data_IF_278057473060
#
_entry.id   IF_278057473060
#
_cell.length_a   1.000
_cell.length_b   1.000
_cell.length_c   1.000
_cell.angle_alpha   90.00
_cell.angle_beta   90.00
_cell.angle_gamma   90.00
#
_symmetry.space_group_name_H-M   'P 1'
#
loop_
_entity.id
_entity.type
_entity.pdbx_description
1 polymer ?
#
# COMPACT_ATOMS: atom_id res chain seq x y z
N UNK A 1 5.77 -1.72 17.15
CA UNK A 1 5.87 -1.29 15.87
C UNK A 1 6.58 -2.11 14.74
N UNK A 2 5.70 -2.35 13.27
CA UNK A 2 6.12 -3.62 12.82
C UNK A 2 7.55 -3.11 12.27
N UNK A 3 7.89 -1.97 12.08
CA UNK A 3 9.32 -1.77 11.37
C UNK A 3 10.71 -2.32 12.85
N UNK A 4 9.95 -2.70 14.00
CA UNK A 4 11.17 -3.25 14.81
C UNK A 4 10.97 -4.82 14.29
N UNK A 5 10.35 -5.44 13.84
CA UNK A 5 9.88 -6.87 13.59
C UNK A 5 10.13 -6.92 12.24
N UNK A 6 9.70 -6.43 11.13
CA UNK A 6 10.54 -6.50 9.86
C UNK A 6 11.28 -5.18 9.16
N UNK A 7 12.53 -5.32 9.55
CA UNK A 7 13.68 -4.25 9.22
C UNK A 7 13.56 -4.15 7.56
N UNK A 8 13.41 -2.65 7.12
CA UNK A 8 12.88 -2.30 6.13
C UNK A 8 11.79 -1.89 5.25
N UNK A 9 10.55 -2.44 6.42
CA UNK A 9 9.38 -2.54 5.97
C UNK A 9 9.12 -1.03 6.09
N UNK A 10 8.41 -0.14 4.79
CA UNK A 10 8.12 0.84 5.21
C UNK A 10 6.28 1.69 5.39
N UNK A 11 6.35 1.98 6.52
CA UNK A 11 4.66 2.16 6.89
C UNK A 11 4.53 3.51 7.10
N UNK A 12 3.36 3.97 7.10
CA UNK A 12 3.42 5.63 7.15
C UNK A 12 1.51 4.90 7.79
N UNK A 13 1.27 6.24 8.33
CA UNK A 13 -0.11 6.03 9.51
C UNK A 13 -0.36 7.03 9.57
N UNK A 14 -1.65 7.72 9.39
CA UNK A 14 -2.42 9.08 10.01
C UNK A 14 -3.50 8.64 10.69
N UNK A 15 -4.10 9.34 11.79
CA UNK A 15 -5.17 8.71 12.85
C UNK A 15 -6.06 10.10 12.37
N UNK A 16 -7.27 10.48 12.70
CA UNK A 16 -8.62 11.53 12.85
C UNK A 16 -8.57 11.84 14.02
N UNK A 17 -9.11 12.82 14.31
CA UNK A 17 -9.02 13.12 15.75
C UNK A 17 -10.26 12.45 16.72
N UNK A 18 -10.72 11.06 16.14
CA UNK A 18 -11.76 10.14 17.06
C UNK A 18 -10.24 9.16 17.10
N UNK A 19 -8.92 9.13 16.74
CA UNK A 19 -7.96 7.70 16.53
C UNK A 19 -8.13 6.93 15.91
N UNK A 20 -9.24 7.11 14.59
CA UNK A 20 -9.21 6.14 13.43
C UNK A 20 -8.04 6.08 12.63
N UNK A 21 -8.06 5.14 11.66
CA UNK A 21 -6.89 5.49 10.80
C UNK A 21 -7.79 6.38 9.31
N UNK A 22 -7.11 7.57 8.97
CA UNK A 22 -7.55 7.93 8.02
C UNK A 22 -6.95 7.37 6.61
N UNK A 23 -5.58 7.90 6.78
CA UNK A 23 -4.32 7.08 6.14
C UNK A 23 -3.52 6.15 6.32
N UNK A 24 -3.76 5.01 5.69
CA UNK A 24 -1.92 3.61 5.82
C UNK A 24 -1.99 3.57 4.72
N UNK A 25 -0.14 3.39 4.78
CA UNK A 25 0.62 2.84 4.21
C UNK A 25 1.63 1.91 4.17
N UNK A 26 1.76 1.20 3.78
CA UNK A 26 2.54 -0.34 3.86
C UNK A 26 3.19 -1.07 2.58
N UNK A 27 4.53 -1.21 2.65
CA UNK A 27 5.31 -1.82 2.04
C UNK A 27 6.06 -2.54 2.21
N UNK A 28 6.57 -4.21 1.98
CA UNK A 28 7.47 -4.79 2.89
C UNK A 28 8.85 -4.65 2.37
N UNK A 29 9.43 -4.93 2.87
CA UNK A 29 10.77 -4.84 2.37
C UNK A 29 11.21 -5.39 1.22
N UNK A 30 10.91 -6.79 1.27
CA UNK A 30 11.27 -8.08 0.54
C UNK A 30 10.47 -7.74 -0.84
N UNK A 31 9.40 -6.99 -1.07
CA UNK A 31 8.64 -6.61 -2.13
C UNK A 31 9.04 -5.42 -2.23
N UNK A 32 9.65 -4.21 -2.28
CA UNK A 32 10.68 -3.89 -2.61
C UNK A 32 11.46 -3.69 -3.03
N UNK A 33 12.33 -4.92 -2.17
CA UNK A 33 13.62 -5.33 -3.45
C UNK A 33 13.32 -6.16 -4.18
N UNK A 34 11.88 -7.39 -4.56
CA UNK A 34 11.86 -7.94 -5.42
C UNK A 34 11.56 -7.03 -6.40
N UNK A 35 10.24 -5.92 -6.12
CA UNK A 35 9.94 -5.12 -7.75
C UNK A 35 11.51 -4.65 -8.05
N UNK A 36 12.61 -3.60 -7.84
CA UNK A 36 13.63 -3.71 -7.95
C UNK A 36 14.73 -4.09 -8.76
N UNK A 37 14.36 -5.58 -8.67
CA UNK A 37 15.28 -6.73 -9.12
C UNK A 37 14.28 -7.38 -9.81
N UNK A 38 13.21 -7.68 -9.99
CA UNK A 38 12.54 -8.86 -11.37
C UNK A 38 11.30 -7.95 -12.00
N UNK A 39 11.00 -6.55 -11.71
CA UNK A 39 9.87 -5.95 -12.01
C UNK A 39 10.12 -5.16 -13.58
N UNK A 40 9.37 -5.02 -14.57
CA UNK A 40 9.48 -4.19 -15.46
C UNK A 40 8.68 -2.50 -14.95
N UNK A 41 9.37 -1.25 -15.73
CA UNK A 41 9.01 -0.65 -14.93
C UNK A 41 7.83 0.39 -15.11
N UNK A 42 6.60 -0.71 -15.02
CA UNK A 42 5.32 -0.78 -15.71
C UNK A 42 4.37 -0.62 -13.57
N UNK A 43 3.94 0.42 -13.21
CA UNK A 43 3.30 0.25 -11.89
C UNK A 43 1.98 0.72 -12.29
N UNK A 44 0.83 0.39 -11.56
CA UNK A 44 -0.44 0.26 -11.70
C UNK A 44 -0.90 0.72 -10.18
N UNK A 45 -2.13 1.26 -10.26
CA UNK A 45 -2.68 1.29 -8.74
C UNK A 45 -3.93 1.29 -9.11
N UNK A 46 -4.78 -0.04 -8.21
CA UNK A 46 -5.86 -0.41 -8.65
C UNK A 46 -6.80 0.12 -7.16
N UNK A 47 -7.76 0.13 -7.38
CA UNK A 47 -8.71 0.72 -5.52
C UNK A 47 -9.86 -0.06 -5.52
N UNK A 48 -9.81 -0.66 -4.33
CA UNK A 48 -11.46 -1.55 -3.88
C UNK A 48 -11.71 -0.84 -2.80
N UNK A 49 -13.21 -0.93 -2.65
CA UNK A 49 -14.27 -0.29 -1.49
C UNK A 49 -13.69 -1.03 -0.44
N UNK A 50 -13.59 -0.71 1.11
CA UNK A 50 -14.01 -1.54 2.20
C UNK A 50 -15.17 -1.65 2.51
N UNK A 51 -15.96 -2.54 2.70
CA UNK A 51 -17.15 -2.71 3.27
C UNK A 51 -16.95 -2.95 4.90
N UNK A 52 -16.29 -2.13 5.63
CA UNK A 52 -15.89 -1.97 6.90
C UNK A 52 -16.98 -0.89 7.49
N UNK A 53 -17.35 -0.50 8.83
CA UNK A 53 -17.60 0.38 9.42
C UNK A 53 -17.82 1.55 9.28
N UNK A 54 -16.19 2.13 9.13
CA UNK A 54 -15.54 3.11 8.97
C UNK A 54 -15.48 3.68 7.54
N UNK A 55 -16.04 2.64 6.23
CA UNK A 55 -15.53 3.15 4.99
C UNK A 55 -14.64 2.79 4.43
N UNK A 56 -13.66 3.85 3.32
CA UNK A 56 -12.43 3.75 3.12
C UNK A 56 -12.26 3.13 1.54
N UNK A 57 -11.10 3.31 0.74
CA UNK A 57 -10.81 2.26 -0.20
C UNK A 57 -9.40 1.78 0.05
N UNK A 58 -9.38 0.61 -0.05
CA UNK A 58 -7.51 0.26 -0.24
C UNK A 58 -6.73 -0.06 -1.24
N UNK A 59 -6.04 0.99 -1.39
CA UNK A 59 -4.94 0.97 -2.98
C UNK A 59 -4.66 -0.20 -3.13
N UNK A 60 -3.87 -0.96 -3.70
CA UNK A 60 -2.59 -1.91 -3.98
C UNK A 60 -2.40 -1.19 -5.43
N UNK A 61 -0.80 -1.13 -5.12
CA UNK A 61 0.22 -1.16 -6.20
C UNK A 61 0.92 -1.88 -6.62
N UNK A 62 0.57 -2.63 -7.94
CA UNK A 62 1.32 -3.71 -8.42
C UNK A 62 1.97 -3.33 -9.67
N UNK A 63 2.92 -4.17 -10.07
CA UNK A 63 3.54 -4.07 -11.41
C UNK A 63 3.80 -5.34 -11.60
N UNK A 64 3.93 -5.64 -13.30
CA UNK A 64 4.43 -6.63 -14.09
C UNK A 64 6.17 -7.31 -13.59
N UNK A 65 6.15 -8.55 -13.43
CA UNK A 65 7.63 -9.16 -13.25
C UNK A 65 7.91 -9.93 -14.65
N UNK A 66 8.98 -10.27 -15.07
CA UNK A 66 9.62 -10.70 -16.04
C UNK A 66 8.93 -12.05 -16.59
N UNK A 67 7.89 -12.27 -15.35
CA UNK A 67 7.34 -13.40 -15.89
C UNK A 67 5.99 -13.52 -16.35
N UNK A 68 5.16 -11.86 -16.27
CA UNK A 68 4.41 -11.25 -16.75
C UNK A 68 2.83 -11.48 -15.98
N UNK A 69 3.68 -12.03 -14.35
CA UNK A 69 2.82 -12.23 -13.32
C UNK A 69 2.46 -10.56 -12.48
N UNK A 70 1.22 -10.61 -11.76
CA UNK A 70 1.06 -9.67 -10.91
C UNK A 70 1.94 -9.67 -9.86
N UNK A 71 2.63 -8.30 -9.25
CA UNK A 71 3.30 -8.68 -8.61
C UNK A 71 2.91 -7.58 -7.54
N UNK A 72 3.20 -7.75 -6.18
CA UNK A 72 2.30 -6.97 -5.14
C UNK A 72 3.30 -5.94 -4.60
N UNK A 73 3.81 -4.50 -4.15
CA UNK A 73 4.53 -3.56 -3.65
C UNK A 73 4.04 -3.11 -2.59
N UNK A 74 3.00 -2.80 -2.86
CA UNK A 74 2.49 -1.86 -1.47
C UNK A 74 0.94 -1.97 -1.40
N UNK A 75 0.36 -1.23 -0.29
CA UNK A 75 -0.38 -1.28 -0.01
C UNK A 75 -0.88 -0.08 1.20
N UNK A 76 -2.35 0.25 0.77
CA UNK A 76 -2.74 1.66 1.18
C UNK A 76 -3.93 1.52 1.35
N UNK A 77 -4.52 2.18 2.75
CA UNK A 77 -6.10 2.32 3.28
C UNK A 77 -6.24 3.65 3.20
N UNK A 78 -7.44 4.40 2.37
CA UNK A 78 -7.83 6.17 2.28
C UNK A 78 -9.25 5.90 2.98
N UNK A 79 -9.52 7.67 3.54
CA UNK A 79 -10.88 7.28 3.63
C UNK A 79 -11.77 7.64 2.27
N UNK A 80 -11.70 8.34 1.34
CA UNK A 80 -12.21 8.64 0.23
C UNK A 80 -11.45 9.22 -0.73
N UNK A 81 -11.98 8.81 -2.43
CA UNK A 81 -11.38 9.54 -3.41
C UNK A 81 -11.22 11.03 -2.77
N UNK A 82 -9.95 11.54 -2.77
CA UNK A 82 -9.60 13.57 -2.57
C UNK A 82 -8.95 13.97 -3.54
N UNK A 83 -8.88 15.14 -3.68
CA UNK A 83 -7.90 15.53 -4.14
C UNK A 83 -6.63 16.45 -3.68
N UNK A 84 -6.68 16.06 -1.97
CA UNK A 84 -6.10 16.98 -1.18
C UNK A 84 -4.45 16.63 -0.71
N UNK A 85 -3.41 17.00 -1.04
CA UNK A 85 -2.36 16.33 -0.78
C UNK A 85 -1.64 16.94 1.14
#
# INVERSE_FOLDING_TARGET
>A
MLEKTNPGIVTYSETDEMGCSKYLFMSLAVSIQGFRATCHLVLCVDRAFLKINYGGTMLAAIAQDANMQLYSIAFGAVDSENNES
#
